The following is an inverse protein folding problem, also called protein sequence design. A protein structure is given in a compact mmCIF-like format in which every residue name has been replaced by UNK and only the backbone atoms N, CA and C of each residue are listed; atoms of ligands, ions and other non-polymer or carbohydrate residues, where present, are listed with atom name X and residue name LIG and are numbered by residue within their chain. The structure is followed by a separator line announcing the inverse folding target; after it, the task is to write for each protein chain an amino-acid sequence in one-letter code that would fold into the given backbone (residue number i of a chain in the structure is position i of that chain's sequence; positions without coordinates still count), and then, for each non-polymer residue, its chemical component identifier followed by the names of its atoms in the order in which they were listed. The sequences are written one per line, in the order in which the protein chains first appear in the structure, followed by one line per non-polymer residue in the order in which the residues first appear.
data_IF_274958463774
#
_entry.id   IF_274958463774
#
_cell.length_a   1.000
_cell.length_b   1.000
_cell.length_c   1.000
_cell.angle_alpha   90.00
_cell.angle_beta   90.00
_cell.angle_gamma   90.00
#
_symmetry.space_group_name_H-M   'P 1'
#
loop_
_entity.id
_entity.type
_entity.pdbx_description
1 polymer ?
#
# COMPACT_ATOMS: atom_id res chain seq x y z
N UNK A 1 17.27 47.64 25.90
CA UNK A 1 16.51 46.17 25.77
C UNK A 1 15.65 46.00 24.82
N UNK A 2 15.29 46.56 24.07
CA UNK A 2 13.65 46.21 22.99
C UNK A 2 14.30 45.56 21.89
N UNK A 3 15.75 45.37 21.49
CA UNK A 3 15.59 44.87 20.30
C UNK A 3 16.08 43.51 20.10
N UNK A 4 16.33 42.41 21.35
CA UNK A 4 16.81 41.23 21.68
C UNK A 4 15.13 40.39 21.78
N UNK A 5 14.33 40.70 21.71
CA UNK A 5 12.88 40.55 21.92
C UNK A 5 12.21 40.40 20.58
N UNK A 6 12.21 41.09 19.56
CA UNK A 6 11.86 40.90 18.26
C UNK A 6 12.14 39.85 17.45
N UNK A 7 14.02 40.14 17.64
CA UNK A 7 15.05 38.43 16.85
C UNK A 7 14.36 37.13 16.89
N UNK A 8 14.30 37.30 18.37
CA UNK A 8 14.09 35.70 18.92
C UNK A 8 12.39 35.18 18.42
N UNK A 9 11.08 35.87 18.53
CA UNK A 9 10.33 35.65 18.14
C UNK A 9 10.04 35.04 16.52
N UNK A 10 11.22 36.04 15.85
CA UNK A 10 11.29 35.94 14.32
C UNK A 10 11.93 34.54 14.15
N UNK A 11 12.81 34.07 14.99
CA UNK A 11 13.54 32.89 14.53
C UNK A 11 12.47 31.54 14.95
N UNK A 12 11.30 31.79 16.27
CA UNK A 12 10.94 30.59 16.41
C UNK A 12 9.69 30.64 15.93
N UNK A 13 9.36 31.78 14.97
CA UNK A 13 8.21 31.73 13.84
C UNK A 13 8.15 30.87 12.65
N UNK A 14 9.75 31.05 12.27
CA UNK A 14 10.23 30.36 11.17
C UNK A 14 10.69 28.72 11.57
N UNK A 15 10.73 28.86 12.38
CA UNK A 15 10.96 27.26 12.92
C UNK A 15 9.73 26.44 13.12
N UNK A 16 8.79 27.10 13.02
CA UNK A 16 7.44 26.21 13.67
C UNK A 16 6.53 26.03 12.41
N UNK A 17 6.97 26.70 11.44
CA UNK A 17 6.46 26.74 9.67
C UNK A 17 7.17 25.82 8.84
N UNK A 18 8.56 25.61 9.11
CA UNK A 18 9.50 24.65 7.83
C UNK A 18 8.56 23.29 8.31
N UNK A 19 8.05 22.86 9.31
CA UNK A 19 7.60 21.23 9.08
C UNK A 19 6.46 21.42 8.18
N UNK A 20 5.21 22.17 8.49
CA UNK A 20 3.86 22.42 7.84
C UNK A 20 4.66 22.63 6.18
N UNK A 21 5.47 23.31 5.64
CA UNK A 21 5.83 23.60 4.15
C UNK A 21 6.18 22.29 3.93
N UNK A 22 6.79 21.57 4.45
CA UNK A 22 7.30 19.74 4.06
C UNK A 22 6.02 18.84 3.33
N UNK A 23 5.55 19.09 4.62
CA UNK A 23 4.15 18.16 4.79
C UNK A 23 3.47 18.59 3.61
N UNK A 24 3.23 20.06 3.46
CA UNK A 24 2.07 20.14 2.65
C UNK A 24 2.69 19.87 0.70
N UNK A 25 3.89 19.96 1.06
CA UNK A 25 4.75 19.37 -0.52
C UNK A 25 4.73 18.31 -0.62
N UNK A 26 5.22 17.41 -0.02
CA UNK A 26 4.78 15.72 0.42
C UNK A 26 3.52 15.53 0.05
N UNK A 27 2.46 16.00 0.86
CA UNK A 27 0.97 15.88 0.18
C UNK A 27 0.37 15.73 -1.05
N UNK A 28 0.83 16.93 -1.70
CA UNK A 28 1.09 17.29 -3.28
C UNK A 28 1.45 16.51 -4.00
N UNK A 29 2.84 16.24 -3.54
CA UNK A 29 3.48 15.39 -4.35
C UNK A 29 3.12 13.67 -4.93
N UNK A 30 2.38 13.77 -3.38
CA UNK A 30 1.80 12.57 -3.38
C UNK A 30 0.30 12.04 -4.27
N UNK A 31 -0.22 13.22 -4.25
CA UNK A 31 -1.22 13.71 -4.69
C UNK A 31 -1.04 13.65 -6.03
N UNK A 32 -0.25 13.85 -6.99
CA UNK A 32 -0.22 13.99 -8.01
C UNK A 32 -0.11 12.53 -8.53
N UNK A 33 1.36 11.90 -8.04
CA UNK A 33 1.73 10.53 -8.29
C UNK A 33 0.39 10.00 -7.92
N UNK A 34 -0.48 9.88 -7.13
CA UNK A 34 -1.46 8.68 -7.03
C UNK A 34 -2.68 9.00 -8.11
N UNK A 35 -2.84 9.94 -8.28
CA UNK A 35 -3.68 10.98 -9.57
C UNK A 35 -3.03 10.41 -11.11
N UNK A 36 -2.44 9.98 -11.05
CA UNK A 36 -1.35 9.41 -12.29
C UNK A 36 -1.26 8.07 -12.44
N UNK A 37 -1.40 7.76 -10.84
CA UNK A 37 -1.40 6.40 -10.65
C UNK A 37 -3.09 5.16 -10.99
N UNK A 38 -3.95 6.49 -10.67
CA UNK A 38 -5.53 6.20 -10.54
C UNK A 38 -6.18 6.39 -12.18
N UNK A 39 -5.39 7.44 -12.53
CA UNK A 39 -5.98 7.45 -14.07
C UNK A 39 -5.46 7.11 -15.37
N UNK A 40 -4.03 6.20 -14.85
CA UNK A 40 -3.31 5.16 -15.70
C UNK A 40 -4.60 3.79 -16.60
N UNK A 41 -4.26 3.74 -17.96
CA UNK A 41 -4.83 2.33 -18.68
C UNK A 41 -4.11 1.43 -18.82
N UNK A 42 -3.16 1.73 -19.08
CA UNK A 42 -1.99 1.46 -19.19
C UNK A 42 -0.61 0.38 -18.57
N UNK A 43 0.39 -0.17 -18.93
CA UNK A 43 1.56 -0.41 -18.27
C UNK A 43 2.38 0.95 -18.22
N UNK A 44 2.42 1.76 -19.57
CA UNK A 44 3.34 2.73 -19.87
C UNK A 44 2.96 4.21 -18.36
N UNK A 45 1.69 4.45 -18.26
CA UNK A 45 0.93 4.85 -17.83
C UNK A 45 1.27 4.59 -15.89
N UNK A 46 1.13 3.32 -15.74
CA UNK A 46 1.26 3.07 -14.51
C UNK A 46 3.33 3.56 -14.03
N UNK A 47 3.90 2.79 -14.49
CA UNK A 47 5.71 3.31 -15.32
C UNK A 47 5.31 4.58 -14.74
N UNK A 48 5.12 5.49 -15.15
CA UNK A 48 5.03 6.79 -15.41
C UNK A 48 4.68 6.87 -13.43
N UNK A 49 3.59 6.68 -12.94
CA UNK A 49 3.11 6.75 -11.31
C UNK A 49 4.01 6.57 -10.85
N UNK A 50 4.86 5.45 -10.98
CA UNK A 50 5.91 4.33 -10.09
C UNK A 50 7.21 5.16 -10.06
N UNK A 51 7.48 5.56 -11.14
CA UNK A 51 8.52 7.01 -11.18
C UNK A 51 8.70 7.98 -10.74
N UNK A 52 7.13 8.71 -10.72
CA UNK A 52 6.91 9.81 -9.49
C UNK A 52 6.95 9.22 -7.87
N UNK A 53 6.69 8.49 -7.98
CA UNK A 53 6.36 8.15 -6.12
C UNK A 53 7.91 7.54 -5.61
N UNK A 54 8.51 7.05 -6.37
CA UNK A 54 9.72 6.66 -6.23
C UNK A 54 10.77 7.94 -6.12
N UNK A 55 10.54 8.81 -6.58
CA UNK A 55 11.46 10.57 -6.61
C UNK A 55 10.28 10.52 -5.01
N UNK A 56 9.25 10.73 -5.28
CA UNK A 56 9.04 11.11 -3.94
C UNK A 56 8.96 10.58 -2.55
N UNK A 57 9.35 8.93 -2.48
CA UNK A 57 10.47 8.52 -1.59
C UNK A 57 11.95 8.52 -1.15
N UNK A 58 12.21 8.65 -2.68
CA UNK A 58 13.57 9.56 -2.17
C UNK A 58 13.89 10.82 -1.68
N UNK A 59 13.04 11.81 -2.28
CA UNK A 59 12.58 13.15 -1.97
C UNK A 59 12.47 13.35 -0.22
N UNK A 60 11.83 12.42 0.17
CA UNK A 60 11.47 12.49 1.69
C UNK A 60 11.31 10.72 2.52
N UNK A 61 12.36 10.38 2.22
CA UNK A 61 13.03 9.13 2.38
C UNK A 61 13.04 8.96 4.27
N UNK A 62 12.48 9.99 4.70
CA UNK A 62 12.45 9.43 6.73
C UNK A 62 10.77 9.70 6.15
N UNK A 63 9.64 9.66 5.71
CA UNK A 63 8.45 9.71 5.73
C UNK A 63 7.88 8.52 5.15
N UNK A 64 6.97 8.23 6.26
CA UNK A 64 6.58 6.44 6.25
C UNK A 64 5.61 6.38 4.88
N UNK A 65 4.72 7.49 4.75
CA UNK A 65 3.60 7.38 3.08
C UNK A 65 4.07 8.05 2.19
N UNK A 66 5.93 8.14 1.78
CA UNK A 66 6.61 8.17 0.77
C UNK A 66 6.99 7.25 0.49
N UNK A 67 7.07 6.28 1.45
CA UNK A 67 7.91 4.93 1.56
C UNK A 67 6.81 3.50 1.12
N UNK A 68 5.77 4.15 2.04
CA UNK A 68 4.56 3.02 1.32
C UNK A 68 4.08 2.96 0.36
N UNK A 69 3.92 4.14 -0.57
CA UNK A 69 3.02 4.54 -1.63
C UNK A 69 4.04 4.17 -2.91
N UNK A 70 5.27 4.06 -2.61
CA UNK A 70 7.22 3.52 -3.28
C UNK A 70 6.68 2.03 -3.44
N UNK A 71 6.40 1.66 -2.28
CA UNK A 71 6.69 0.03 -1.89
C UNK A 71 5.08 -0.38 -2.72
N UNK A 72 4.14 0.15 -2.76
CA UNK A 72 2.79 -0.51 -3.55
C UNK A 72 2.74 -0.53 -4.50
N UNK A 73 2.82 0.80 -5.51
CA UNK A 73 3.21 0.77 -6.76
C UNK A 73 4.21 -0.06 -7.44
N UNK A 74 5.36 -0.59 -6.43
CA UNK A 74 6.31 -1.43 -7.16
C UNK A 74 5.69 -2.76 -7.47
N UNK A 75 4.91 -3.26 -6.39
CA UNK A 75 4.53 -4.30 -6.16
C UNK A 75 3.21 -4.42 -7.01
N UNK A 76 2.54 -3.34 -7.12
CA UNK A 76 1.32 -3.42 -8.03
C UNK A 76 1.43 -3.47 -9.04
N UNK A 77 1.92 -3.14 -10.02
CA UNK A 77 2.77 -3.02 -11.21
C UNK A 77 3.58 -4.80 -11.40
N UNK A 78 4.19 -5.14 -10.61
CA UNK A 78 4.79 -6.55 -10.60
C UNK A 78 3.29 -7.73 -10.87
N UNK A 79 2.33 -7.26 -10.38
CA UNK A 79 1.63 -8.13 -10.29
C UNK A 79 0.61 -8.04 -12.31
N UNK A 80 1.20 -7.19 -12.84
CA UNK A 80 0.35 -6.27 -13.99
C UNK A 80 1.48 -6.99 -15.13
N UNK A 81 3.17 -7.01 -14.72
CA UNK A 81 3.87 -7.67 -15.45
C UNK A 81 3.85 -9.04 -15.77
N UNK A 82 4.05 -9.23 -16.70
CA UNK A 82 4.12 -11.07 -17.45
C UNK A 82 5.47 -11.24 -17.16
N UNK A 83 6.80 -10.99 -18.04
CA UNK A 83 7.96 -11.62 -17.26
C UNK A 83 8.53 -11.76 -16.03
N UNK A 84 8.36 -12.97 -15.27
CA UNK A 84 8.50 -13.31 -13.93
C UNK A 84 10.43 -12.64 -13.20
N UNK A 85 11.18 -12.32 -14.08
CA UNK A 85 12.39 -11.72 -13.83
C UNK A 85 11.91 -10.20 -13.67
N UNK A 86 11.03 -9.26 -14.29
CA UNK A 86 11.10 -8.53 -14.50
C UNK A 86 10.36 -7.65 -12.75
N UNK A 87 8.60 -9.73 -12.62
CA UNK A 87 8.46 -9.07 -11.37
C UNK A 87 9.08 -8.87 -10.30
N UNK A 88 10.24 -9.80 -10.43
CA UNK A 88 11.31 -10.14 -9.27
C UNK A 88 11.79 -8.69 -8.65
N UNK A 89 12.41 -8.13 -9.88
CA UNK A 89 13.33 -6.82 -9.84
C UNK A 89 12.06 -5.23 -8.85
N UNK A 90 11.15 -5.62 -9.91
CA UNK A 90 9.92 -4.87 -9.47
C UNK A 90 9.70 -5.20 -7.62
N UNK A 91 9.67 -6.49 -7.46
CA UNK A 91 9.51 -6.83 -5.96
C UNK A 91 10.84 -6.37 -5.21
N UNK A 92 11.86 -6.24 -5.49
CA UNK A 92 13.38 -6.38 -4.59
C UNK A 92 13.28 -5.01 -4.43
N UNK A 93 12.83 -3.97 -5.44
CA UNK A 93 12.60 -2.16 -5.30
C UNK A 93 11.52 -2.29 -3.72
N UNK A 94 10.13 -2.92 -4.21
CA UNK A 94 8.90 -2.62 -2.88
C UNK A 94 9.50 -2.97 -1.66
N UNK A 95 10.10 -4.62 -1.47
CA UNK A 95 11.22 -4.97 -0.48
C UNK A 95 12.02 -3.91 0.01
N UNK A 96 12.71 -3.41 -0.53
CA UNK A 96 13.61 -2.47 0.12
C UNK A 96 13.18 -1.05 0.73
N UNK A 97 11.76 -0.69 0.12
CA UNK A 97 10.81 0.32 0.58
C UNK A 97 9.67 -0.47 1.90
N UNK A 98 9.75 -1.50 1.41
CA UNK A 98 9.08 -2.11 2.25
C UNK A 98 10.20 -1.98 4.30
N UNK A 99 11.47 -2.03 3.75
CA UNK A 99 11.99 -2.35 5.05
C UNK A 99 12.56 -0.46 5.33
N UNK A 100 12.61 0.23 4.71
CA UNK A 100 12.16 1.66 5.17
C UNK A 100 11.14 2.41 5.93
N UNK A 101 9.80 1.68 5.43
CA UNK A 101 8.96 2.11 5.94
C UNK A 101 8.75 1.73 7.31
N UNK A 102 8.71 -0.13 7.33
CA UNK A 102 8.83 -0.84 8.30
C UNK A 102 9.64 -0.20 9.75
N UNK A 103 10.94 0.00 9.47
CA UNK A 103 11.83 1.01 10.41
C UNK A 103 11.01 2.70 10.52
N UNK A 104 10.32 2.90 10.21
CA UNK A 104 9.49 4.06 10.39
C UNK A 104 8.51 3.62 11.35
N UNK A 105 7.64 3.04 10.96
CA UNK A 105 6.21 2.35 11.39
C UNK A 105 5.72 1.63 10.89
N UNK A 106 6.55 -0.09 11.61
CA UNK A 106 6.59 -1.56 11.01
C UNK A 106 5.35 -2.03 11.80
N UNK A 107 4.89 -1.43 12.84
CA UNK A 107 4.15 -2.10 13.85
C UNK A 107 2.53 -1.20 13.74
N UNK A 108 2.41 -0.52 12.45
CA UNK A 108 1.12 -0.30 11.80
C UNK A 108 0.11 -1.73 11.23
N UNK A 109 -0.88 -1.39 11.67
CA UNK A 109 -1.95 -2.37 10.90
C UNK A 109 -1.50 -2.40 9.05
N UNK A 110 -1.61 -1.02 8.58
CA UNK A 110 -0.95 -0.29 7.00
C UNK A 110 0.23 -0.97 7.04
N UNK A 111 1.04 -1.21 7.48
CA UNK A 111 3.11 -1.51 7.67
C UNK A 111 2.85 -3.17 7.10
N UNK A 112 1.66 -3.63 8.12
CA UNK A 112 1.77 -5.43 8.24
C UNK A 112 0.84 -5.88 6.96
N UNK A 113 -0.41 -4.79 6.62
CA UNK A 113 -1.16 -5.31 5.35
C UNK A 113 -0.22 -5.09 4.15
N UNK A 114 0.39 -3.83 3.53
CA UNK A 114 1.46 -3.48 2.52
C UNK A 114 2.33 -4.88 2.66
N UNK A 115 3.02 -4.97 3.83
CA UNK A 115 4.38 -6.42 3.72
C UNK A 115 3.36 -7.87 3.34
N UNK A 116 2.57 -7.86 3.80
CA UNK A 116 1.77 -8.72 3.72
C UNK A 116 0.86 -9.09 2.14
N UNK A 117 0.62 -7.92 1.46
CA UNK A 117 0.44 -7.67 0.35
C UNK A 117 1.93 -7.93 -0.85
N UNK A 118 2.94 -7.35 -0.85
CA UNK A 118 4.50 -7.84 -0.82
C UNK A 118 4.57 -9.03 -0.57
N UNK A 119 4.25 -9.62 0.04
CA UNK A 119 4.64 -11.27 -0.12
C UNK A 119 3.76 -12.26 -0.52
N UNK A 120 2.43 -11.86 -0.90
CA UNK A 120 1.34 -12.44 -1.60
C UNK A 120 1.90 -12.33 -3.71
N UNK A 121 2.43 -10.79 -3.54
CA UNK A 121 2.60 -10.67 -4.93
C UNK A 121 4.48 -11.04 -5.49
N UNK A 122 4.79 -11.59 -4.32
CA UNK A 122 6.40 -12.67 -4.37
C UNK A 122 5.52 -14.28 -4.81
N UNK A 123 4.55 -14.23 -3.75
CA UNK A 123 3.97 -15.85 -4.56
C UNK A 123 3.29 -15.62 -6.00
N UNK A 124 3.14 -14.72 -6.36
CA UNK A 124 2.52 -14.85 -7.53
C UNK A 124 3.58 -14.59 -9.13
N UNK A 125 4.79 -14.88 -8.71
CA UNK A 125 6.19 -14.69 -9.43
C UNK A 125 5.75 -16.37 -10.11
N UNK A 126 5.85 -17.20 -8.59
CA UNK A 126 5.98 -19.06 -9.56
C UNK A 126 5.16 -19.39 -8.30
N UNK A 127 3.83 -19.58 -8.15
CA UNK A 127 2.93 -20.02 -7.23
C UNK A 127 3.20 -21.33 -6.79
N UNK A 128 3.70 -22.30 -7.56
CA UNK A 128 4.38 -23.64 -7.25
C UNK A 128 5.55 -23.41 -6.69
N UNK A 129 6.16 -23.08 -6.66
CA UNK A 129 7.86 -23.36 -5.98
C UNK A 129 7.69 -22.59 -4.63
N UNK A 130 6.79 -21.14 -4.63
CA UNK A 130 6.55 -20.12 -3.46
C UNK A 130 5.68 -20.15 -2.52
N UNK A 131 4.76 -20.59 -2.67
CA UNK A 131 3.07 -20.86 -1.76
C UNK A 131 3.38 -21.06 -0.10
N UNK A 132 4.46 -21.73 -0.18
CA UNK A 132 4.41 -22.13 1.16
C UNK A 132 5.41 -20.83 2.27
N UNK A 133 6.35 -20.53 1.54
CA UNK A 133 6.87 -19.36 2.40
C UNK A 133 6.16 -18.00 2.17
N UNK A 134 5.37 -17.41 0.90
CA UNK A 134 5.13 -16.37 0.74
C UNK A 134 3.17 -16.37 1.78
N UNK A 135 3.17 -17.28 1.02
CA UNK A 135 1.56 -17.42 1.46
C UNK A 135 1.40 -16.88 3.24
N UNK A 136 2.07 -18.01 3.93
CA UNK A 136 2.84 -18.37 5.21
C UNK A 136 2.95 -16.74 5.80
N UNK A 137 4.05 -16.12 5.36
CA UNK A 137 4.26 -14.60 5.25
C UNK A 137 3.49 -13.68 5.49
N UNK A 138 2.34 -13.96 4.11
CA UNK A 138 1.20 -13.21 4.28
C UNK A 138 0.45 -12.89 5.46
N UNK A 139 0.00 -14.49 5.62
CA UNK A 139 -0.96 -14.75 6.65
C UNK A 139 -0.73 -14.33 7.51
N UNK A 140 0.40 -14.58 8.41
CA UNK A 140 1.23 -13.96 9.44
C UNK A 140 0.94 -12.44 9.74
N UNK A 141 1.25 -11.84 8.67
CA UNK A 141 1.30 -10.24 8.69
C UNK A 141 -0.02 -9.93 8.68
N UNK A 142 -0.46 -10.37 8.35
CA UNK A 142 -2.74 -9.76 7.92
C UNK A 142 -2.85 -10.22 9.39
N UNK A 143 -2.38 -11.28 9.95
CA UNK A 143 -3.19 -11.60 11.17
C UNK A 143 -2.65 -10.61 13.09
N UNK A 144 -1.08 -10.35 12.51
CA UNK A 144 -0.75 -9.07 13.21
C UNK A 144 -1.51 -8.04 12.87
N UNK A 145 -1.76 -7.81 11.95
CA UNK A 145 -2.53 -6.18 11.01
C UNK A 145 -4.01 -6.35 11.92
N UNK A 146 -4.63 -7.66 12.18
CA UNK A 146 -5.87 -7.94 12.06
C UNK A 146 -5.73 -7.59 14.20
N UNK A 147 -4.94 -7.97 14.31
CA UNK A 147 -4.66 -8.13 15.99
C UNK A 147 -4.68 -6.46 16.54
N UNK A 148 -3.82 -5.53 16.01
CA UNK A 148 -4.01 -3.91 15.69
C UNK A 148 -5.22 -3.26 15.58
N UNK A 149 -5.71 -3.91 14.17
CA UNK A 149 -6.73 -2.61 14.11
C UNK A 149 -7.66 -3.83 12.94
N UNK A 150 -8.71 -4.49 13.68
CA UNK A 150 -9.32 -5.68 13.30
C UNK A 150 -10.65 -5.15 11.75
N UNK A 151 -10.54 -3.34 12.03
CA UNK A 151 -11.10 -2.20 10.96
C UNK A 151 -10.63 -1.92 10.09
N UNK A 152 -9.58 -2.49 9.75
CA UNK A 152 -8.89 -2.48 8.54
C UNK A 152 -9.34 -3.08 7.39
N UNK A 153 -10.16 -2.42 6.36
CA UNK A 153 -10.74 -3.48 5.22
C UNK A 153 -9.35 -4.18 4.04
N UNK A 154 -8.40 -4.00 4.09
CA UNK A 154 -7.44 -4.43 3.16
C UNK A 154 -7.18 -5.42 3.70
N UNK A 155 -7.15 -6.08 5.02
CA UNK A 155 -7.02 -7.29 5.55
C UNK A 155 -8.19 -8.53 4.88
N UNK A 156 -9.06 -8.39 4.77
CA UNK A 156 -10.35 -8.97 4.56
C UNK A 156 -10.42 -8.53 2.96
N UNK A 157 -10.14 -8.18 2.31
CA UNK A 157 -9.84 -7.87 0.82
C UNK A 157 -8.57 -9.36 0.61
N UNK A 158 -6.92 -8.96 1.36
CA UNK A 158 -6.16 -9.99 0.86
C UNK A 158 -6.54 -11.01 1.57
N UNK A 159 -7.44 -11.27 2.19
CA UNK A 159 -7.44 -12.64 2.91
C UNK A 159 -8.35 -13.39 1.61
N UNK A 160 -9.25 -12.76 0.75
CA UNK A 160 -10.43 -13.14 -0.23
C UNK A 160 -9.72 -13.42 -1.27
N UNK A 161 -8.47 -12.29 -1.65
CA UNK A 161 -8.01 -12.98 -3.11
C UNK A 161 -7.41 -14.14 -3.07
N UNK A 162 -6.69 -14.81 -2.40
CA UNK A 162 -6.41 -15.84 -2.49
C UNK A 162 -7.32 -17.08 -2.93
N UNK A 163 -8.11 -17.04 -1.65
CA UNK A 163 -9.35 -18.02 -1.89
C UNK A 163 -9.89 -18.37 -2.94
N UNK A 164 -10.00 -16.54 -3.45
CA UNK A 164 -11.09 -16.46 -4.71
C UNK A 164 -10.08 -17.46 -6.04
N UNK A 165 -8.84 -17.21 -5.87
CA UNK A 165 -8.21 -18.17 -7.04
C UNK A 165 -7.83 -19.20 -6.70
N UNK A 166 -7.59 -19.73 -5.27
CA UNK A 166 -7.47 -21.30 -5.46
C UNK A 166 -8.79 -22.19 -5.84
N UNK A 167 -8.58 -23.29 -6.61
CA UNK A 167 -9.49 -24.06 -6.94
C UNK A 167 -10.28 -24.85 -6.08
N UNK A 168 -11.73 -25.13 -6.35
CA UNK A 168 -12.38 -25.65 -5.58
C UNK A 168 -12.04 -26.75 -5.15
N UNK A 169 -11.79 -27.65 -5.98
CA UNK A 169 -10.84 -28.76 -5.26
C UNK A 169 -9.71 -29.05 -4.37
N UNK A 170 -9.13 -27.66 -3.97
CA UNK A 170 -8.43 -27.22 -2.67
C UNK A 170 -9.16 -26.63 -1.70
N UNK A 171 -10.64 -26.60 -1.71
CA UNK A 171 -11.16 -25.79 -1.05
C UNK A 171 -10.93 -24.17 -0.84
N UNK A 172 -10.99 -24.12 -2.12
CA UNK A 172 -11.39 -22.45 -2.43
C UNK A 172 -12.55 -22.13 -3.38
N UNK A 173 -12.51 -21.10 -4.12
CA UNK A 173 -13.57 -20.00 -5.45
C UNK A 173 -14.07 -19.27 -4.39
N UNK A 174 -15.24 -18.88 -5.20
CA UNK A 174 -15.89 -17.85 -5.25
C UNK A 174 -16.73 -17.71 -3.72
N UNK A 175 -17.21 -18.53 -4.12
CA UNK A 175 -18.16 -18.96 -2.77
C UNK A 175 -16.88 -18.92 -1.17
N UNK A 176 -16.06 -19.33 -1.05
CA UNK A 176 -15.33 -19.11 0.26
C UNK A 176 -14.64 -17.62 -0.06
N UNK A 177 -14.23 -17.18 -0.75
CA UNK A 177 -14.09 -15.81 -0.45
C UNK A 177 -14.90 -14.66 -0.44
N UNK A 178 -16.20 -15.16 -0.93
CA UNK A 178 -17.06 -14.21 -0.92
C UNK A 178 -17.60 -13.22 0.28
N UNK A 179 -17.67 -13.74 1.77
CA UNK A 179 -17.98 -13.61 2.92
C UNK A 179 -16.28 -12.27 3.10
N UNK A 180 -15.11 -12.70 2.71
CA UNK A 180 -14.19 -11.54 3.10
C UNK A 180 -14.22 -10.20 2.18
N UNK A 181 -14.99 -10.41 0.91
CA UNK A 181 -14.80 -9.10 0.19
C UNK A 181 -16.23 -8.33 0.62
N UNK A 182 -17.32 -9.42 1.07
CA UNK A 182 -18.15 -8.26 2.05
C UNK A 182 -17.92 -7.63 2.93
N UNK A 183 -17.04 -8.18 3.84
CA UNK A 183 -16.42 -7.59 5.13
C UNK A 183 -16.28 -6.53 4.37
N UNK A 184 -15.04 -6.84 3.80
CA UNK A 184 -13.94 -5.46 3.50
C UNK A 184 -15.27 -4.39 2.77
N UNK A 185 -15.87 -4.98 1.64
CA UNK A 185 -16.94 -3.55 1.19
C UNK A 185 -17.62 -2.82 2.60
N UNK A 186 -18.21 -3.61 3.32
CA UNK A 186 -18.89 -2.60 4.29
C UNK A 186 -17.70 -1.91 5.72
N UNK A 187 -16.21 -2.49 5.52
CA UNK A 187 -15.68 -1.53 6.25
C UNK A 187 -14.54 -0.08 5.22
N UNK A 188 -14.80 -0.63 3.84
CA UNK A 188 -14.39 0.54 3.09
C UNK A 188 -15.35 1.44 3.26
N UNK A 189 -16.73 0.99 3.17
CA UNK A 189 -17.56 2.07 3.15
C UNK A 189 -16.96 3.62 4.76
N UNK A 190 -16.50 2.30 5.77
CA UNK A 190 -16.36 3.29 6.58
C UNK A 190 -14.81 4.57 6.89
N UNK A 191 -14.40 3.99 5.71
CA UNK A 191 -13.19 5.08 5.48
C UNK A 191 -13.22 6.03 4.88
N UNK A 192 -13.46 6.88 5.49
CA UNK A 192 -13.61 8.81 5.24
C UNK A 192 -12.25 9.18 5.96
N UNK A 193 -11.66 9.16 4.80
CA UNK A 193 -10.25 10.59 5.14
C UNK A 193 -9.83 11.02 3.47
N UNK A 194 -9.75 12.18 3.23
CA UNK A 194 -8.71 13.06 2.77
C UNK A 194 -7.69 12.76 2.41
N UNK A 195 -6.93 12.35 3.33
CA UNK A 195 -5.73 12.66 3.84
C UNK A 195 -5.12 11.88 3.22
N UNK A 196 -3.71 11.99 1.79
CA UNK A 196 -3.20 11.75 0.97
C UNK A 196 -2.26 10.54 1.68
N UNK A 197 -1.68 10.84 3.22
CA UNK A 197 -0.61 9.69 3.91
C UNK A 197 -1.24 8.74 4.03
N UNK A 198 -2.64 8.27 4.13
CA UNK A 198 -3.39 7.39 4.89
C UNK A 198 -3.82 6.60 3.57
N UNK A 199 -3.92 5.33 2.92
CA UNK A 199 -3.72 4.05 1.89
C UNK A 199 -5.26 4.52 1.64
N UNK A 200 -5.76 4.50 0.36
CA UNK A 200 -6.86 4.79 -0.63
C UNK A 200 -7.34 3.26 -1.43
N UNK A 201 -6.19 2.75 -1.60
CA UNK A 201 -6.37 1.17 -2.66
C UNK A 201 -7.26 0.23 -2.10
N UNK A 202 -7.27 -0.58 -2.90
CA UNK A 202 -8.07 -2.00 -2.69
C UNK A 202 -9.83 -1.83 -2.55
N UNK A 203 -10.24 -0.86 -2.63
CA UNK A 203 -11.77 -0.93 -2.17
C UNK A 203 -12.44 -0.85 -4.11
N UNK A 204 -11.73 -0.17 -4.72
CA UNK A 204 -12.06 -0.53 -6.22
C UNK A 204 -11.96 -2.47 -6.98
N UNK A 205 -10.82 -2.86 -6.68
CA UNK A 205 -10.17 -4.09 -6.35
C UNK A 205 -11.27 -5.07 -5.72
N UNK A 206 -11.93 -5.04 -4.13
CA UNK A 206 -12.66 -5.28 -3.89
C UNK A 206 -13.97 -5.50 -4.60
N UNK A 207 -14.67 -4.25 -4.80
CA UNK A 207 -15.94 -4.32 -5.46
C UNK A 207 -15.71 -5.26 -6.82
N UNK A 208 -14.91 -4.99 -7.86
CA UNK A 208 -14.87 -6.09 -8.89
C UNK A 208 -14.73 -7.56 -8.43
N UNK A 209 -13.92 -7.88 -7.60
CA UNK A 209 -14.15 -8.98 -7.17
C UNK A 209 -15.02 -10.13 -6.83
N UNK A 210 -15.93 -9.07 -5.69
CA UNK A 210 -17.50 -9.61 -5.13
C UNK A 210 -18.45 -9.11 -6.25
N UNK A 211 -18.08 -8.39 -7.45
CA UNK A 211 -19.26 -8.45 -8.63
C UNK A 211 -19.01 -10.12 -9.22
N UNK A 212 -17.98 -10.24 -9.54
CA UNK A 212 -17.20 -12.01 -9.73
C UNK A 212 -18.09 -12.83 -9.12
N UNK A 213 -17.93 -12.66 -7.51
CA UNK A 213 -18.61 -13.66 -6.98
C UNK A 213 -20.12 -13.70 -7.32
N UNK A 214 -20.66 -12.78 -7.37
CA UNK A 214 -21.91 -12.69 -7.89
C UNK A 214 -22.70 -13.05 -9.22
N UNK A 215 -21.51 -13.85 -9.80
CA UNK A 215 -21.66 -13.88 -11.42
C UNK A 215 -21.71 -16.01 -11.34
#
# INVERSE_FOLDING_TARGET
MKKVTTAVWTVMLLALAAPQLKAQDLNGSLTDAYKTFTSATNMVGLMTANNKFNLVATKWANQWAANYYAAYSNAYISTKETDPKRKDQLLDIAENYVAKMNNLNGGSDESLVLTAYVAYARFLVDPRNRWQKYLGLMNANLEKAKKVNPGNPRIYYLEGVPEFNKPKLYGGGKDVAKPYFEKAKVLFATQQSTDITKPYWGEKENAAYLAQCND
#
